data_IF_629795748425
#
_entry.id   IF_629795748425
#
_cell.length_a   1.000
_cell.length_b   1.000
_cell.length_c   1.000
_cell.angle_alpha   90.00
_cell.angle_beta   90.00
_cell.angle_gamma   90.00
#
_symmetry.space_group_name_H-M   'P 1'
#
loop_
_entity.id
_entity.type
_entity.pdbx_description
1 polymer ?
#
# COMPACT_ATOMS: atom_id res chain seq x y z
N UNK A 1 -29.63 -7.08 -9.35
CA UNK A 1 -28.54 -6.72 -9.78
C UNK A 1 -27.72 -5.53 -8.61
N UNK A 2 -26.46 -5.68 -8.67
CA UNK A 2 -25.58 -4.02 -7.71
C UNK A 2 -24.93 -3.15 -8.91
N UNK A 3 -25.23 -2.13 -8.38
CA UNK A 3 -25.10 -0.98 -9.20
C UNK A 3 -23.12 -1.03 -9.18
N UNK A 4 -22.59 -1.10 -10.43
CA UNK A 4 -21.04 -0.65 -10.60
C UNK A 4 -20.97 0.26 -10.46
N UNK A 5 -20.41 0.96 -9.41
CA UNK A 5 -19.81 2.39 -9.23
C UNK A 5 -18.26 2.37 -10.19
N UNK A 6 -18.44 2.29 -11.45
CA UNK A 6 -17.53 3.01 -12.28
C UNK A 6 -17.40 4.71 -11.82
N UNK A 7 -16.70 5.10 -10.82
CA UNK A 7 -15.77 6.22 -10.95
C UNK A 7 -14.71 6.17 -11.47
N UNK A 8 -15.02 6.88 -13.19
CA UNK A 8 -13.93 6.75 -13.46
C UNK A 8 -13.05 8.55 -12.97
N UNK A 9 -13.33 9.41 -12.09
CA UNK A 9 -11.96 9.90 -11.87
C UNK A 9 -11.14 9.74 -11.55
N UNK A 10 -9.87 10.01 -11.61
CA UNK A 10 -8.02 9.71 -11.29
C UNK A 10 -7.84 8.96 -10.56
N UNK A 11 -7.07 7.80 -10.27
CA UNK A 11 -6.57 7.50 -9.11
C UNK A 11 -6.15 8.49 -8.35
N UNK A 12 -6.65 8.49 -6.97
CA UNK A 12 -5.97 9.44 -5.83
C UNK A 12 -4.91 8.27 -4.81
N UNK A 13 -3.63 8.36 -4.70
CA UNK A 13 -2.94 8.21 -3.73
C UNK A 13 -2.55 8.79 -2.81
N UNK A 14 -2.76 8.15 -1.12
CA UNK A 14 -2.15 8.67 -0.22
C UNK A 14 -1.01 7.87 0.03
N UNK A 15 0.24 8.40 0.67
CA UNK A 15 1.15 8.22 0.73
C UNK A 15 1.99 9.05 1.94
N UNK A 16 3.07 8.73 3.17
CA UNK A 16 3.60 9.21 3.81
C UNK A 16 4.62 10.49 3.20
N UNK A 17 5.20 11.04 4.02
CA UNK A 17 6.02 12.84 3.46
C UNK A 17 7.62 12.37 3.46
N UNK A 18 7.92 10.69 3.47
CA UNK A 18 9.38 10.60 2.97
C UNK A 18 9.74 11.02 1.89
N UNK A 19 11.11 11.38 2.37
CA UNK A 19 11.95 12.48 0.95
C UNK A 19 11.74 11.74 -0.29
N UNK A 20 11.74 10.48 -0.54
CA UNK A 20 11.64 9.77 -1.98
C UNK A 20 9.86 9.89 -2.56
N UNK A 21 9.37 10.19 -1.32
CA UNK A 21 7.70 10.13 -1.96
C UNK A 21 7.47 11.51 -2.94
N UNK A 22 7.64 12.83 -1.73
CA UNK A 22 7.92 13.96 -2.17
C UNK A 22 8.90 15.11 -3.14
N UNK A 23 9.68 13.89 -3.40
CA UNK A 23 10.55 14.31 -4.24
C UNK A 23 9.82 14.91 -5.60
N UNK A 24 10.67 15.96 -6.43
CA UNK A 24 10.21 16.65 -7.48
C UNK A 24 10.20 15.39 -8.62
N UNK A 25 10.67 14.47 -8.66
CA UNK A 25 10.69 13.15 -10.01
C UNK A 25 9.74 12.69 -10.03
N UNK A 26 9.47 12.20 -8.44
CA UNK A 26 8.64 11.34 -8.16
C UNK A 26 7.06 12.04 -8.28
N UNK A 27 6.87 13.22 -8.07
CA UNK A 27 5.75 14.30 -8.14
C UNK A 27 5.17 14.45 -9.25
N UNK A 28 6.26 14.10 -10.30
CA UNK A 28 6.22 14.96 -11.85
C UNK A 28 5.85 13.46 -12.58
N UNK A 29 6.36 12.02 -12.09
CA UNK A 29 5.96 11.15 -12.14
C UNK A 29 3.81 10.55 -11.82
N UNK A 30 3.81 11.09 -10.85
CA UNK A 30 2.13 10.94 -11.12
C UNK A 30 1.08 12.14 -11.45
N UNK A 31 1.81 13.01 -11.72
CA UNK A 31 1.01 13.79 -12.55
C UNK A 31 1.17 13.16 -13.92
N UNK A 32 2.43 12.61 -14.51
CA UNK A 32 2.37 12.22 -15.82
C UNK A 32 1.28 11.12 -15.83
N UNK A 33 1.08 10.22 -14.73
CA UNK A 33 0.26 8.74 -14.51
C UNK A 33 -1.57 9.46 -13.93
N UNK A 34 -1.87 10.67 -14.07
CA UNK A 34 -3.13 11.25 -13.85
C UNK A 34 -3.47 11.40 -12.57
N UNK A 35 -3.01 11.03 -11.49
CA UNK A 35 -2.73 10.70 -10.10
C UNK A 35 -2.68 11.80 -8.96
N UNK A 36 -3.94 12.28 -8.87
CA UNK A 36 -3.93 13.21 -7.54
C UNK A 36 -3.69 12.37 -6.50
N UNK A 37 -2.21 13.12 -5.33
CA UNK A 37 -1.99 12.68 -4.25
C UNK A 37 -2.76 13.88 -3.67
N UNK A 38 -2.67 13.00 -2.31
CA UNK A 38 -3.94 13.47 -1.09
C UNK A 38 -2.64 13.82 -0.13
N UNK A 39 -2.45 14.99 0.13
CA UNK A 39 -1.90 15.88 1.59
C UNK A 39 -1.76 15.19 2.78
N UNK A 40 -0.73 14.55 3.25
CA UNK A 40 -0.73 13.60 4.46
C UNK A 40 0.04 14.68 5.62
N UNK A 41 -0.72 14.62 6.20
CA UNK A 41 -0.03 15.26 7.49
C UNK A 41 1.16 14.74 8.13
N UNK A 42 2.57 15.53 8.37
CA UNK A 42 3.41 14.82 9.22
C UNK A 42 3.79 13.92 10.52
N UNK A 43 4.19 12.98 10.49
CA UNK A 43 3.89 11.45 11.39
C UNK A 43 2.80 11.63 12.29
N UNK A 44 2.23 10.65 10.66
CA UNK A 44 0.54 10.32 11.30
C UNK A 44 -0.10 8.90 10.49
N UNK A 45 1.10 8.11 11.29
CA UNK A 45 0.66 6.49 10.92
C UNK A 45 -0.61 6.18 11.20
N UNK A 46 -1.07 6.25 11.59
CA UNK A 46 -2.21 6.19 11.78
C UNK A 46 -3.63 6.41 10.66
N UNK A 47 -2.98 7.43 9.88
CA UNK A 47 -3.93 7.82 8.77
C UNK A 47 -3.09 7.23 7.64
N UNK A 48 -2.31 6.21 7.38
CA UNK A 48 -1.83 5.69 6.31
C UNK A 48 -3.31 4.28 6.52
N UNK A 49 -3.52 4.19 5.43
CA UNK A 49 -4.32 2.59 5.45
C UNK A 49 -3.78 1.17 5.21
N UNK A 50 -2.43 1.23 5.08
CA UNK A 50 -1.62 0.33 4.96
C UNK A 50 -0.84 0.22 6.32
N UNK A 51 -1.73 -0.17 7.64
CA UNK A 51 -1.40 -0.74 8.80
C UNK A 51 -1.05 -1.77 8.99
N UNK A 52 0.12 -2.33 9.27
CA UNK A 52 0.62 -3.49 8.95
C UNK A 52 0.11 -4.61 10.07
N UNK A 53 -0.79 -4.26 10.62
CA UNK A 53 -1.11 -5.11 12.29
C UNK A 53 -0.89 -6.50 11.59
N UNK A 54 -2.00 -6.70 10.67
CA UNK A 54 -2.09 -8.25 10.48
C UNK A 54 -0.85 -9.26 9.75
N UNK A 55 -0.10 -8.46 9.60
CA UNK A 55 1.29 -8.93 8.92
C UNK A 55 1.92 -9.21 10.05
N UNK A 56 1.96 -8.27 11.06
CA UNK A 56 3.13 -8.67 12.43
C UNK A 56 2.23 -10.06 13.21
N UNK A 57 1.21 -10.04 12.87
CA UNK A 57 0.79 -11.55 13.56
C UNK A 57 1.17 -12.34 12.82
N UNK A 58 0.72 -12.37 11.24
CA UNK A 58 1.31 -13.46 10.51
C UNK A 58 2.54 -13.80 10.27
N UNK A 59 3.67 -12.82 10.56
CA UNK A 59 4.96 -13.11 11.04
C UNK A 59 5.93 -13.46 12.26
N UNK A 60 4.59 -12.93 13.33
CA UNK A 60 5.18 -13.88 14.56
C UNK A 60 5.10 -15.79 14.55
N UNK A 61 6.82 -15.70 15.28
CA UNK A 61 7.42 -16.65 15.49
C UNK A 61 7.70 -17.42 14.45
N UNK A 62 7.85 -16.46 12.72
CA UNK A 62 8.51 -17.05 11.82
C UNK A 62 9.71 -16.31 11.77
N UNK A 63 10.93 -17.44 11.43
CA UNK A 63 12.07 -17.24 11.47
C UNK A 63 12.51 -18.05 9.89
N UNK A 64 13.00 -16.72 9.02
CA UNK A 64 13.80 -16.75 7.53
C UNK A 64 14.67 -17.15 7.41
N UNK A 65 15.57 -18.22 6.66
CA UNK A 65 17.09 -17.91 6.80
C UNK A 65 17.48 -17.63 5.44
N UNK A 66 16.50 -17.94 4.19
CA UNK A 66 16.92 -17.45 3.03
C UNK A 66 15.84 -16.43 2.37
N UNK A 67 16.10 -15.35 1.92
CA UNK A 67 15.32 -14.35 1.14
C UNK A 67 14.09 -14.68 0.46
N UNK A 68 14.04 -16.19 -0.33
CA UNK A 68 13.10 -16.76 -1.14
C UNK A 68 11.99 -17.34 -0.08
N UNK A 69 12.56 -17.60 0.95
CA UNK A 69 11.20 -17.95 2.02
C UNK A 69 10.88 -17.07 2.34
N UNK A 70 11.19 -15.64 2.62
CA UNK A 70 10.45 -14.64 3.25
C UNK A 70 9.26 -14.07 1.99
N UNK A 71 9.85 -13.98 0.86
CA UNK A 71 9.41 -13.52 -0.50
C UNK A 71 7.91 -14.26 -0.50
N UNK A 72 8.15 -15.78 -0.43
CA UNK A 72 6.91 -16.64 -0.54
C UNK A 72 6.38 -16.54 0.82
N UNK A 73 6.63 -16.55 1.94
CA UNK A 73 5.44 -16.31 2.79
C UNK A 73 4.60 -14.30 2.74
N UNK A 74 5.34 -13.98 2.09
CA UNK A 74 4.69 -12.47 1.88
C UNK A 74 3.88 -12.63 0.95
N UNK A 75 3.88 -13.29 -0.02
CA UNK A 75 3.14 -13.68 -1.32
C UNK A 75 2.08 -14.66 -0.83
N UNK A 76 2.33 -15.44 0.38
CA UNK A 76 1.09 -16.37 0.64
C UNK A 76 0.32 -15.44 1.64
N UNK A 77 0.78 -14.72 2.53
CA UNK A 77 0.13 -13.93 3.48
C UNK A 77 -0.59 -12.94 2.44
N UNK A 78 -0.53 -11.99 1.52
CA UNK A 78 -1.44 -11.44 0.15
C UNK A 78 -2.12 -12.40 -0.30
N UNK A 79 -1.73 -13.58 -0.91
CA UNK A 79 -2.79 -14.40 -1.60
C UNK A 79 -3.73 -15.04 -0.78
N UNK A 80 -3.55 -15.17 0.72
CA UNK A 80 -4.98 -16.01 1.72
C UNK A 80 -5.59 -14.69 2.73
N UNK A 81 -4.61 -13.48 3.06
CA UNK A 81 -5.94 -12.94 4.01
C UNK A 81 -6.06 -11.66 3.25
N UNK A 82 -5.63 -11.11 2.04
CA UNK A 82 -6.13 -9.88 1.11
C UNK A 82 -7.16 -9.96 0.04
N UNK A 83 -7.26 -11.72 -0.10
CA UNK A 83 -7.99 -11.89 -1.21
C UNK A 83 -9.57 -11.86 -0.86
N UNK A 84 -9.64 -11.57 0.12
CA UNK A 84 -11.32 -11.63 0.67
C UNK A 84 -11.59 -10.46 0.05
N UNK A 85 -10.95 -9.25 0.28
CA UNK A 85 -11.82 -7.77 0.29
C UNK A 85 -11.27 -7.09 -1.03
N UNK A 86 -10.58 -7.43 -2.18
CA UNK A 86 -10.76 -7.02 -3.17
C UNK A 86 -11.30 -7.47 -4.39
#
# INVERSE_FOLDING_TARGET
QQPVLVNRKGSILLHDNARPHVASITAEKFHQLGMEVLSHPPYSPDLSPTDFHSLDHFLTQKRFRKREDTQNAFQHFFLLEIRIFI
#
